data_IF_928567150134
#
_entry.id   IF_928567150134
#
_cell.length_a   1.000
_cell.length_b   1.000
_cell.length_c   1.000
_cell.angle_alpha   90.00
_cell.angle_beta   90.00
_cell.angle_gamma   90.00
#
_symmetry.space_group_name_H-M   'P 1'
#
loop_
_entity.id
_entity.type
_entity.pdbx_description
1 polymer ?
#
# COMPACT_ATOMS: atom_id res chain seq x y z
N UNK A 1 25.24 -15.03 7.54
CA UNK A 1 23.92 -14.71 8.57
C UNK A 1 24.75 -13.58 9.66
N UNK A 2 24.27 -12.37 10.73
CA UNK A 2 24.97 -11.67 11.31
C UNK A 2 24.84 -10.13 11.21
N UNK A 3 24.76 -9.74 10.02
CA UNK A 3 24.89 -8.53 9.54
C UNK A 3 23.48 -7.89 9.61
N UNK A 4 23.20 -6.91 10.51
CA UNK A 4 22.31 -6.15 10.94
C UNK A 4 21.49 -5.27 9.54
N UNK A 5 22.40 -4.70 9.18
CA UNK A 5 22.54 -3.72 7.74
C UNK A 5 21.56 -4.26 6.61
N UNK A 6 21.62 -5.50 6.84
CA UNK A 6 21.05 -6.12 5.91
C UNK A 6 19.57 -6.52 5.92
N UNK A 7 18.92 -6.50 7.51
CA UNK A 7 17.68 -7.29 8.50
C UNK A 7 16.77 -5.67 8.38
N UNK A 8 17.26 -4.75 8.01
CA UNK A 8 16.09 -3.51 8.06
C UNK A 8 14.91 -3.23 7.81
N UNK A 9 14.82 -3.73 6.89
CA UNK A 9 13.41 -3.85 5.95
C UNK A 9 12.02 -4.76 6.80
N UNK A 10 12.88 -6.15 7.37
CA UNK A 10 12.07 -6.96 8.35
C UNK A 10 11.95 -6.65 9.63
N UNK A 11 12.77 -5.53 10.15
CA UNK A 11 12.52 -5.00 11.53
C UNK A 11 11.99 -3.96 11.15
N UNK A 12 12.00 -3.05 10.22
CA UNK A 12 11.37 -2.06 10.25
C UNK A 12 9.48 -2.62 10.31
N UNK A 13 9.35 -3.55 9.30
CA UNK A 13 8.37 -4.54 8.82
C UNK A 13 7.46 -4.92 10.61
N UNK A 14 8.39 -5.73 11.45
CA UNK A 14 8.20 -5.53 12.91
C UNK A 14 7.60 -4.58 13.69
N UNK A 15 8.45 -3.61 13.16
CA UNK A 15 8.28 -2.49 14.18
C UNK A 15 6.77 -2.24 13.87
N UNK A 16 6.51 -1.77 12.63
CA UNK A 16 4.76 -1.49 11.91
C UNK A 16 3.91 -2.29 12.15
N UNK A 17 3.74 -3.67 12.69
CA UNK A 17 3.17 -4.74 13.27
C UNK A 17 3.10 -4.11 14.56
N UNK A 18 4.10 -4.36 15.49
CA UNK A 18 3.88 -4.14 16.76
C UNK A 18 3.57 -2.87 17.08
N UNK A 19 3.31 -1.93 16.31
CA UNK A 19 3.19 -0.57 16.65
C UNK A 19 1.21 -0.21 16.23
N UNK A 20 0.67 -1.35 15.67
CA UNK A 20 -0.29 -1.43 15.25
C UNK A 20 -1.43 -2.42 16.24
N UNK A 21 -0.61 -3.49 16.64
CA UNK A 21 -1.03 -4.81 17.10
C UNK A 21 -1.09 -4.24 18.97
N UNK A 22 -0.42 -3.68 19.35
CA UNK A 22 0.58 -3.32 20.88
C UNK A 22 -0.73 -2.74 21.24
N UNK A 23 -1.98 -2.09 20.56
CA UNK A 23 -2.70 -0.92 21.21
C UNK A 23 -3.83 -1.61 21.93
N UNK A 24 -3.80 -2.40 21.33
CA UNK A 24 -5.11 -3.42 22.41
C UNK A 24 -4.65 -4.52 22.92
N UNK A 25 -5.83 -4.51 24.01
CA UNK A 25 -5.42 -5.82 24.76
C UNK A 25 -6.21 -7.36 24.25
N UNK A 26 -5.65 -8.55 23.88
CA UNK A 26 -6.13 -9.80 23.46
C UNK A 26 -5.89 -10.55 25.10
N UNK A 27 -7.54 -11.01 24.87
CA UNK A 27 -7.71 -12.03 26.20
C UNK A 27 -7.69 -13.45 25.84
N UNK A 28 -7.63 -13.77 24.37
CA UNK A 28 -7.65 -15.12 23.60
C UNK A 28 -6.50 -14.84 22.90
N UNK A 29 -6.17 -16.06 22.68
CA UNK A 29 -4.98 -16.58 21.53
C UNK A 29 -5.49 -15.93 20.52
N UNK A 30 -6.94 -16.58 19.90
CA UNK A 30 -7.95 -16.54 18.57
C UNK A 30 -7.57 -15.14 18.07
N UNK A 31 -8.01 -14.34 19.19
CA UNK A 31 -8.24 -12.77 19.26
C UNK A 31 -6.98 -12.19 18.54
N UNK A 32 -5.52 -12.21 18.95
CA UNK A 32 -4.71 -11.89 18.73
C UNK A 32 -4.02 -12.61 17.57
N UNK A 33 -3.93 -14.37 17.07
CA UNK A 33 -3.83 -14.77 15.61
C UNK A 33 -4.79 -13.80 14.82
N UNK A 34 -6.07 -13.65 15.08
CA UNK A 34 -6.82 -12.92 13.70
C UNK A 34 -6.35 -11.52 13.94
N UNK A 35 -6.08 -10.88 14.31
CA UNK A 35 -5.71 -9.70 14.15
C UNK A 35 -4.27 -9.25 13.54
N UNK A 36 -3.15 -10.01 13.93
CA UNK A 36 -2.02 -10.44 12.95
C UNK A 36 -2.40 -10.60 11.75
N UNK A 37 -3.03 -11.55 11.45
CA UNK A 37 -3.53 -12.11 9.89
C UNK A 37 -4.27 -11.23 9.14
N UNK A 38 -4.72 -10.34 9.76
CA UNK A 38 -6.20 -8.44 9.64
C UNK A 38 -4.91 -7.66 9.11
N UNK A 39 -3.89 -7.40 9.98
CA UNK A 39 -2.82 -6.94 9.70
C UNK A 39 -2.34 -7.21 8.31
N UNK A 40 -1.50 -8.27 8.29
CA UNK A 40 -0.71 -8.78 6.71
C UNK A 40 -1.81 -9.04 6.04
N UNK A 41 -2.57 -9.24 6.01
CA UNK A 41 -3.78 -8.88 4.90
C UNK A 41 -3.56 -7.65 4.73
N UNK A 42 -4.06 -6.66 5.21
CA UNK A 42 -4.36 -5.23 5.44
C UNK A 42 -2.50 -4.56 4.27
N UNK A 43 -1.41 -4.94 5.06
CA UNK A 43 0.11 -4.42 4.74
C UNK A 43 -0.25 -4.84 3.47
N UNK A 44 -0.38 -5.88 2.95
CA UNK A 44 0.20 -7.00 1.82
C UNK A 44 -0.47 -6.21 0.21
N UNK A 45 -2.05 -6.19 0.90
CA UNK A 45 -3.11 -6.09 -0.50
C UNK A 45 -3.48 -4.90 -0.56
N UNK A 46 -3.98 -4.13 0.76
CA UNK A 46 -4.55 -3.02 0.56
C UNK A 46 -4.04 -1.50 1.07
N UNK A 47 -2.97 -1.44 1.59
CA UNK A 47 -2.06 -0.17 1.97
C UNK A 47 -1.04 0.30 0.90
N UNK A 48 -1.42 1.16 0.43
CA UNK A 48 -0.63 1.83 -0.54
C UNK A 48 1.13 2.20 -0.13
N UNK A 49 2.20 1.81 -0.10
CA UNK A 49 3.36 2.02 -0.26
C UNK A 49 4.02 3.71 -1.21
N UNK A 50 4.31 4.26 -0.07
CA UNK A 50 4.83 5.87 -1.17
C UNK A 50 6.06 5.14 -2.02
N UNK A 51 7.07 4.45 -1.07
CA UNK A 51 8.04 4.00 -1.88
C UNK A 51 8.11 2.78 -2.81
N UNK A 52 7.18 1.97 -3.08
CA UNK A 52 6.36 1.71 -4.35
C UNK A 52 5.70 2.57 -5.40
N UNK A 53 5.46 3.60 -5.55
CA UNK A 53 5.04 4.32 -6.50
C UNK A 53 3.35 4.40 -5.69
N UNK A 54 3.07 4.54 -4.49
CA UNK A 54 1.73 3.60 -3.96
C UNK A 54 1.38 3.01 -4.84
N UNK A 55 1.98 1.26 -4.86
CA UNK A 55 1.45 0.18 -5.77
C UNK A 55 1.50 -0.62 -3.91
N UNK A 56 0.68 -1.44 -3.38
CA UNK A 56 0.58 -2.52 -3.16
C UNK A 56 1.78 -3.27 -2.73
N UNK A 57 2.64 -4.30 -1.60
CA UNK A 57 3.86 -5.03 -1.54
C UNK A 57 3.31 -6.25 -2.87
N UNK A 58 1.73 -6.58 -2.33
CA UNK A 58 1.55 -7.75 -3.15
C UNK A 58 1.63 -6.99 -4.97
N UNK A 59 1.34 -5.94 -5.22
CA UNK A 59 1.30 -5.83 -6.58
C UNK A 59 2.46 -6.00 -7.53
N UNK A 60 3.35 -5.86 -6.80
CA UNK A 60 4.67 -5.47 -6.28
C UNK A 60 5.63 -6.80 -6.75
N UNK A 61 4.86 -7.34 -5.86
CA UNK A 61 5.53 -9.10 -5.96
C UNK A 61 5.12 -9.93 -6.95
N UNK A 62 3.82 -9.64 -7.56
CA UNK A 62 2.74 -10.42 -8.39
C UNK A 62 3.23 -9.69 -9.70
N UNK A 63 4.41 -9.02 -10.16
CA UNK A 63 4.56 -8.16 -11.06
C UNK A 63 3.46 -7.21 -11.38
N UNK A 64 2.49 -7.15 -11.27
CA UNK A 64 1.12 -6.04 -11.30
C UNK A 64 1.36 -4.79 -11.38
N UNK A 65 2.51 -4.25 -10.98
CA UNK A 65 2.68 -2.95 -10.73
C UNK A 65 2.89 -1.79 -12.34
N UNK A 66 3.48 -2.44 -13.49
CA UNK A 66 3.80 -1.72 -14.33
C UNK A 66 2.22 -1.43 -15.27
N UNK A 67 1.86 -2.51 -15.07
CA UNK A 67 0.31 -2.24 -15.85
C UNK A 67 -0.53 -1.51 -14.75
N UNK A 68 -0.63 -1.37 -13.76
CA UNK A 68 -1.43 -0.41 -13.08
C UNK A 68 -0.85 1.32 -12.96
N UNK A 69 0.06 1.67 -13.10
CA UNK A 69 1.00 2.76 -13.07
C UNK A 69 0.69 3.18 -14.80
N UNK A 70 0.54 2.21 -15.82
CA UNK A 70 0.47 2.42 -17.56
C UNK A 70 -0.78 2.82 -17.30
N UNK A 71 -1.89 2.35 -16.32
CA UNK A 71 -3.45 2.59 -16.80
C UNK A 71 -3.47 3.80 -15.72
N UNK A 72 -3.06 4.05 -14.32
CA UNK A 72 -3.29 5.52 -13.81
C UNK A 72 -2.84 6.72 -14.74
N UNK A 73 -1.83 6.45 -15.33
CA UNK A 73 -1.28 7.45 -16.30
C UNK A 73 -2.29 7.90 -17.59
N UNK A 74 -2.92 6.76 -17.60
CA UNK A 74 -4.02 6.74 -18.96
C UNK A 74 -5.30 8.15 -18.30
N UNK A 75 -5.37 7.27 -17.24
CA UNK A 75 -6.44 7.65 -16.56
C UNK A 75 -6.40 9.03 -16.38
N UNK A 76 -5.22 9.83 -15.54
CA UNK A 76 -5.11 10.69 -15.26
C UNK A 76 -5.08 12.09 -16.51
N UNK A 77 -4.26 11.38 -17.50
CA UNK A 77 -4.51 12.16 -18.96
C UNK A 77 -5.72 12.32 -19.37
N UNK A 78 -6.58 11.51 -19.75
CA UNK A 78 -8.02 11.53 -19.93
C UNK A 78 -8.93 12.46 -19.27
N UNK A 79 -8.30 12.56 -17.68
CA UNK A 79 -9.18 13.82 -16.91
C UNK A 79 -8.68 14.84 -16.86
N UNK A 80 -7.27 15.10 -17.18
CA UNK A 80 -6.89 16.36 -17.74
C UNK A 80 -7.52 17.34 -18.45
N UNK A 81 -7.57 16.33 -20.27
CA UNK A 81 -8.20 16.52 -20.97
C UNK A 81 -9.33 16.59 -21.25
N UNK A 82 -10.42 16.06 -20.33
CA UNK A 82 -11.64 16.51 -20.04
C UNK A 82 -12.24 17.93 -19.21
N UNK A 83 -11.10 17.96 -18.21
CA UNK A 83 -11.18 19.03 -17.24
C UNK A 83 -10.89 20.39 -18.41
N UNK A 84 -9.87 20.72 -19.09
CA UNK A 84 -9.90 21.38 -19.89
C UNK A 84 -11.05 22.31 -21.34
N UNK A 85 -11.40 20.94 -21.75
CA UNK A 85 -12.76 21.41 -22.66
C UNK A 85 -13.98 21.82 -21.87
N UNK A 86 -14.16 21.01 -20.75
CA UNK A 86 -15.21 21.58 -19.47
C UNK A 86 -14.83 23.13 -19.34
N UNK A 87 -13.68 23.72 -19.22
CA UNK A 87 -13.53 25.15 -18.45
C UNK A 87 -13.39 25.97 -19.66
N UNK A 88 -12.84 25.36 -21.18
CA UNK A 88 -13.17 26.26 -22.35
C UNK A 88 -14.78 26.22 -22.44
N UNK A 89 -15.72 25.51 -22.81
CA UNK A 89 -17.34 25.18 -23.07
C UNK A 89 -17.45 26.33 -21.95
N UNK A 90 -17.44 26.46 -20.39
CA UNK A 90 -18.01 27.44 -19.64
C UNK A 90 -17.39 28.74 -19.81
N UNK A 91 -16.14 28.77 -20.65
CA UNK A 91 -15.54 30.23 -20.80
C UNK A 91 -15.94 30.98 -22.65
N UNK A 92 -16.73 30.08 -22.92
CA UNK A 92 -17.66 30.72 -24.42
C UNK A 92 -18.98 31.05 -23.79
#
# INVERSE_FOLDING_TARGET
PGHPQTQGKIERWHQTLKNRILLENYFFQEDLEAQIAAFVEHYNHRRYHESLDNLTPADVYFGRGQTILLERERIKRDTIRHRRLNHQAKAA
#
